data_IF_302984978591
#
_entry.id   IF_302984978591
#
_cell.length_a   1.000
_cell.length_b   1.000
_cell.length_c   1.000
_cell.angle_alpha   90.00
_cell.angle_beta   90.00
_cell.angle_gamma   90.00
#
_symmetry.space_group_name_H-M   'P 1'
#
loop_
_entity.id
_entity.type
_entity.pdbx_description
1 polymer ?
#
# COMPACT_ATOMS: atom_id res chain seq x y z
N UNK A 1 -23.33 9.81 13.08
CA UNK A 1 -23.07 11.16 14.41
C UNK A 1 -23.88 12.53 13.66
N UNK A 2 -23.73 12.34 12.47
CA UNK A 2 -24.57 13.62 11.07
C UNK A 2 -23.28 14.98 11.68
N UNK A 3 -21.83 14.97 11.68
CA UNK A 3 -21.12 15.95 11.55
C UNK A 3 -20.78 16.30 13.44
N UNK A 4 -21.31 16.17 14.18
CA UNK A 4 -21.21 16.07 15.71
C UNK A 4 -19.62 14.74 15.55
N UNK A 5 -18.48 15.56 15.89
CA UNK A 5 -17.11 15.14 16.19
C UNK A 5 -16.87 14.65 17.74
N UNK A 6 -18.31 14.82 18.73
CA UNK A 6 -17.94 14.87 20.50
C UNK A 6 -19.32 14.37 21.12
N UNK A 7 -19.97 12.99 20.54
CA UNK A 7 -21.18 12.54 20.72
C UNK A 7 -20.89 11.98 21.68
N UNK A 8 -19.76 12.06 22.98
CA UNK A 8 -19.69 11.43 24.28
C UNK A 8 -20.77 10.96 25.02
N UNK A 9 -21.82 12.07 25.34
CA UNK A 9 -22.80 12.10 26.13
C UNK A 9 -24.39 11.44 25.49
N UNK A 10 -24.37 10.58 24.40
CA UNK A 10 -25.25 10.71 23.62
C UNK A 10 -25.77 9.31 23.71
N UNK A 11 -26.29 8.70 24.49
CA UNK A 11 -27.00 7.36 24.25
C UNK A 11 -28.48 7.04 23.63
N UNK A 12 -28.50 7.49 22.28
CA UNK A 12 -29.38 7.40 20.95
C UNK A 12 -29.25 6.91 20.11
N UNK A 13 -29.91 7.23 18.89
CA UNK A 13 -29.41 6.49 17.78
C UNK A 13 -28.62 7.31 16.84
N UNK A 14 -27.81 8.60 17.37
CA UNK A 14 -26.93 9.50 16.77
C UNK A 14 -25.85 8.76 17.26
N UNK A 15 -25.76 7.85 18.26
CA UNK A 15 -24.28 7.10 18.77
C UNK A 15 -24.57 5.33 18.55
N UNK A 16 -25.61 4.79 18.26
CA UNK A 16 -25.71 3.69 18.58
C UNK A 16 -25.16 3.11 16.74
N UNK A 17 -24.68 2.00 17.11
CA UNK A 17 -24.50 1.05 15.73
C UNK A 17 -25.68 0.76 14.62
N UNK A 18 -25.68 1.15 13.60
CA UNK A 18 -26.81 0.71 12.67
C UNK A 18 -26.32 -0.10 12.23
N UNK A 19 -27.11 -1.63 12.05
CA UNK A 19 -26.65 -3.15 11.04
C UNK A 19 -27.90 -2.84 10.23
N UNK A 20 -28.86 -1.98 9.92
CA UNK A 20 -29.40 -2.17 8.60
C UNK A 20 -28.29 -1.74 7.50
N UNK A 21 -28.31 -2.29 7.16
CA UNK A 21 -26.53 -1.95 5.71
C UNK A 21 -27.01 -1.57 4.35
N UNK A 22 -27.22 -0.33 3.69
CA UNK A 22 -27.46 -0.38 2.21
C UNK A 22 -26.57 -0.83 1.45
N UNK A 23 -26.62 -0.72 0.27
CA UNK A 23 -25.45 -1.51 -0.57
C UNK A 23 -24.13 -0.76 -0.70
N UNK A 24 -23.87 0.58 -0.75
CA UNK A 24 -23.03 1.34 -0.22
C UNK A 24 -22.04 0.80 1.14
N UNK A 25 -22.93 1.01 1.87
CA UNK A 25 -21.97 0.33 3.62
C UNK A 25 -21.90 -1.11 3.48
N UNK A 26 -22.48 -1.92 2.47
CA UNK A 26 -21.62 -3.45 2.12
C UNK A 26 -21.05 -3.37 1.45
N UNK A 27 -20.31 -2.91 0.37
CA UNK A 27 -19.28 -2.13 -0.34
C UNK A 27 -17.89 -2.08 0.75
N UNK A 28 -18.56 -0.76 1.23
CA UNK A 28 -17.50 -0.02 2.51
C UNK A 28 -17.07 -1.53 3.20
N UNK A 29 -18.20 -2.56 3.79
CA UNK A 29 -17.97 -3.53 4.72
C UNK A 29 -16.64 -4.10 3.97
N UNK A 30 -16.95 -5.04 2.90
CA UNK A 30 -16.06 -5.41 2.25
C UNK A 30 -15.07 -4.96 1.85
N UNK A 31 -14.86 -3.96 1.40
CA UNK A 31 -13.27 -3.21 1.29
C UNK A 31 -12.76 -3.48 2.35
N UNK A 32 -13.34 -2.75 3.89
CA UNK A 32 -13.18 -2.54 4.85
C UNK A 32 -11.99 -4.17 5.25
N UNK A 33 -13.03 -5.02 4.82
CA UNK A 33 -12.70 -6.31 5.56
C UNK A 33 -11.65 -6.96 4.66
N UNK A 34 -10.97 -6.49 3.04
CA UNK A 34 -9.84 -6.53 2.35
C UNK A 34 -8.61 -6.06 2.78
N UNK A 35 -9.23 -4.86 3.52
CA UNK A 35 -7.99 -3.90 4.28
C UNK A 35 -7.59 -5.07 4.84
N UNK A 36 -8.17 -5.27 6.19
CA UNK A 36 -8.29 -6.04 7.39
C UNK A 36 -7.14 -7.44 7.10
N UNK A 37 -7.79 -8.01 6.53
CA UNK A 37 -6.91 -9.29 5.48
C UNK A 37 -5.51 -8.99 4.99
N UNK A 38 -5.65 -7.98 4.22
CA UNK A 38 -4.02 -7.90 3.58
C UNK A 38 -3.11 -7.44 4.60
N UNK A 39 -3.57 -6.47 5.39
CA UNK A 39 -2.78 -5.69 6.84
C UNK A 39 -2.59 -7.46 8.00
N UNK A 40 -3.48 -7.84 7.68
CA UNK A 40 -2.97 -9.34 8.43
C UNK A 40 -2.41 -10.56 7.87
N UNK A 41 -2.34 -10.52 6.66
CA UNK A 41 -1.88 -11.95 6.17
C UNK A 41 -0.07 -11.37 5.84
N UNK A 42 0.38 -10.16 5.71
CA UNK A 42 1.40 -9.37 5.56
C UNK A 42 2.31 -9.02 6.50
N UNK A 43 2.91 -9.73 6.76
CA UNK A 43 4.11 -9.67 8.08
C UNK A 43 4.42 -7.66 8.00
N UNK A 44 4.97 -7.50 6.60
CA UNK A 44 5.43 -6.19 6.00
C UNK A 44 4.73 -5.16 6.88
N UNK A 45 3.35 -5.29 7.12
CA UNK A 45 2.23 -4.33 7.48
C UNK A 45 2.11 -4.24 9.08
N UNK A 46 3.11 -4.80 9.43
CA UNK A 46 2.61 -5.74 10.71
C UNK A 46 4.38 -6.03 11.96
N UNK A 47 5.59 -5.20 11.20
CA UNK A 47 6.46 -4.79 11.51
C UNK A 47 6.58 -4.61 13.40
N UNK A 48 6.97 -5.02 13.84
CA UNK A 48 8.01 -4.70 15.10
C UNK A 48 9.01 -3.86 15.65
N UNK A 49 9.75 -3.85 14.19
CA UNK A 49 10.38 -2.77 14.50
C UNK A 49 10.38 -1.58 13.08
N UNK A 50 10.95 -0.30 13.26
CA UNK A 50 10.86 0.82 12.16
C UNK A 50 11.66 0.22 10.89
N UNK A 51 11.03 0.73 9.73
CA UNK A 51 11.84 0.36 8.87
C UNK A 51 13.36 1.76 8.64
N UNK A 52 14.70 1.01 8.06
CA UNK A 52 16.08 1.94 8.18
C UNK A 52 16.50 2.23 7.01
N UNK A 53 15.66 2.32 5.95
CA UNK A 53 15.71 2.49 4.33
C UNK A 53 17.31 2.13 4.06
N UNK A 54 18.09 0.82 5.04
CA UNK A 54 19.37 0.46 4.54
C UNK A 54 18.85 -0.92 3.19
N UNK A 55 20.28 -0.46 2.22
CA UNK A 55 20.52 -1.50 1.59
C UNK A 55 20.32 -3.15 2.20
N UNK A 56 19.85 -4.05 1.43
CA UNK A 56 19.98 -5.37 2.07
C UNK A 56 21.13 -5.93 1.02
N UNK A 57 21.96 -6.62 1.54
CA UNK A 57 23.05 -7.21 1.69
C UNK A 57 23.40 -7.75 0.17
N UNK A 58 23.12 -6.90 -0.65
CA UNK A 58 23.37 -7.72 -2.29
C UNK A 58 22.44 -7.99 -3.10
N UNK A 59 21.46 -7.11 -2.25
CA UNK A 59 20.04 -6.68 -3.32
C UNK A 59 19.85 -4.68 -3.51
N UNK A 60 19.63 -4.68 -4.66
CA UNK A 60 18.94 -3.48 -4.76
C UNK A 60 17.87 -2.81 -4.20
N UNK A 61 17.08 -3.75 -3.60
CA UNK A 61 15.66 -3.47 -2.81
C UNK A 61 16.06 -2.70 -1.57
N UNK A 62 15.83 -1.60 -0.77
CA UNK A 62 15.92 -1.30 0.77
C UNK A 62 14.82 -1.74 1.57
N UNK A 63 14.88 -1.93 2.75
CA UNK A 63 13.84 -2.20 3.54
C UNK A 63 12.07 -1.30 3.41
N UNK A 64 13.00 -0.31 3.37
CA UNK A 64 11.84 1.27 2.66
C UNK A 64 12.62 1.77 1.27
N UNK A 65 11.89 2.47 0.10
CA UNK A 65 12.17 3.46 -0.45
C UNK A 65 11.05 4.07 -1.04
N UNK A 66 11.37 5.32 -1.11
CA UNK A 66 10.54 6.15 -1.68
C UNK A 66 10.76 6.79 -2.94
N UNK A 67 9.61 7.17 -3.35
CA UNK A 67 9.41 6.87 -5.25
C UNK A 67 8.82 8.59 -5.27
N UNK A 68 9.37 9.35 -6.31
CA UNK A 68 8.36 10.33 -6.67
C UNK A 68 7.59 9.56 -8.49
N UNK A 69 6.88 10.13 -8.51
CA UNK A 69 5.82 9.63 -9.69
C UNK A 69 6.79 9.67 -11.32
N UNK A 70 8.12 9.65 -11.00
CA UNK A 70 8.56 9.23 -12.14
C UNK A 70 9.18 7.78 -12.13
N UNK A 71 9.00 7.57 -10.49
CA UNK A 71 9.30 6.19 -10.64
C UNK A 71 11.31 6.06 -9.89
N UNK A 72 11.60 6.96 -9.59
CA UNK A 72 12.69 7.91 -9.19
C UNK A 72 12.56 7.76 -7.39
N UNK A 73 14.10 7.20 -7.00
CA UNK A 73 14.00 7.48 -5.28
C UNK A 73 14.32 8.84 -4.83
N UNK A 74 13.19 9.47 -4.36
CA UNK A 74 13.01 10.71 -3.60
C UNK A 74 14.38 11.59 -3.16
N UNK A 75 15.06 12.45 -3.54
CA UNK A 75 15.56 12.97 -2.70
C UNK A 75 15.63 13.83 -1.40
N UNK A 76 16.33 13.92 -0.68
CA UNK A 76 16.02 14.81 0.25
C UNK A 76 15.53 16.38 0.43
N UNK A 77 15.91 16.77 -0.67
CA UNK A 77 15.56 18.45 -0.86
C UNK A 77 13.98 18.29 -1.93
N UNK A 78 13.52 16.91 -2.18
CA UNK A 78 12.15 16.90 -2.73
C UNK A 78 10.93 16.64 -1.54
N UNK A 79 11.27 15.75 -0.46
CA UNK A 79 10.77 16.10 1.24
C UNK A 79 10.70 17.53 1.36
N UNK A 80 11.58 18.60 1.37
CA UNK A 80 11.56 20.10 2.10
C UNK A 80 10.65 20.77 0.85
N UNK A 81 9.94 20.68 -0.18
CA UNK A 81 9.76 21.04 -1.30
C UNK A 81 8.23 21.01 -0.23
N UNK A 82 7.97 21.93 -0.02
CA UNK A 82 7.11 22.52 0.97
C UNK A 82 5.20 21.79 0.63
N UNK A 83 5.18 20.70 -0.81
CA UNK A 83 4.05 20.19 -1.34
C UNK A 83 4.18 19.18 -1.70
N UNK A 84 4.74 17.77 -1.34
CA UNK A 84 4.72 16.70 -1.77
C UNK A 84 2.72 16.01 -1.67
N UNK A 85 2.20 16.51 -2.56
CA UNK A 85 1.15 15.31 -2.66
C UNK A 85 1.19 14.40 -3.18
N UNK A 86 1.80 13.70 -4.20
CA UNK A 86 2.02 12.24 -5.00
C UNK A 86 3.50 12.13 -4.71
N UNK A 87 3.14 10.48 -4.15
CA UNK A 87 4.51 9.50 -4.12
C UNK A 87 4.36 8.33 -3.98
N UNK A 88 5.45 7.96 -4.26
CA UNK A 88 5.09 5.94 -4.00
C UNK A 88 6.10 5.65 -2.29
N UNK A 89 5.62 4.47 -1.85
CA UNK A 89 6.66 3.94 -1.05
C UNK A 89 6.59 2.29 -1.56
N UNK A 90 7.88 1.99 -1.42
CA UNK A 90 8.37 0.41 -1.83
C UNK A 90 8.78 -0.39 -0.54
N UNK A 91 8.28 -1.21 -0.17
CA UNK A 91 8.30 -1.80 1.38
C UNK A 91 8.96 -3.44 0.79
N UNK A 92 10.25 -3.50 1.37
CA UNK A 92 10.86 -4.45 1.27
C UNK A 92 10.43 -5.65 1.62
N UNK A 93 9.85 -6.53 1.50
CA UNK A 93 10.10 -7.56 2.13
C UNK A 93 10.79 -8.72 2.63
N UNK A 94 11.70 -9.22 1.90
CA UNK A 94 12.76 -9.94 2.55
C UNK A 94 13.85 -9.31 3.12
N UNK A 95 14.05 -7.82 3.20
CA UNK A 95 14.60 -6.86 3.80
C UNK A 95 14.14 -6.79 5.38
N UNK A 96 13.32 -7.30 5.60
CA UNK A 96 12.74 -7.85 7.16
C UNK A 96 13.57 -8.40 8.25
N UNK A 97 14.15 -7.42 9.36
CA UNK A 97 15.56 -8.07 10.11
C UNK A 97 14.31 -8.31 11.54
N UNK A 98 12.94 -9.37 10.98
CA UNK A 98 12.12 -9.96 12.52
C UNK A 98 12.53 -11.22 11.83
N UNK A 99 12.50 -11.47 13.24
CA UNK A 99 12.46 -13.09 13.69
C UNK A 99 11.31 -13.63 14.63
N UNK A 100 10.65 -14.59 14.00
CA UNK A 100 9.67 -15.01 15.25
C UNK A 100 10.13 -15.53 16.38
N UNK A 101 8.84 -16.36 17.38
CA UNK A 101 9.58 -16.55 18.95
C UNK A 101 10.42 -18.01 18.87
N UNK A 102 10.15 -18.65 17.24
CA UNK A 102 11.02 -19.63 17.13
C UNK A 102 12.76 -19.62 16.49
N UNK A 103 12.78 -18.35 16.36
CA UNK A 103 14.15 -17.80 15.72
C UNK A 103 14.09 -17.98 14.12
N UNK A 104 13.27 -17.83 13.63
CA UNK A 104 13.05 -17.80 12.03
C UNK A 104 12.94 -16.78 11.60
N UNK A 105 13.47 -16.52 10.33
CA UNK A 105 13.07 -14.90 9.96
C UNK A 105 11.78 -14.78 9.54
N UNK A 106 11.51 -13.64 9.48
CA UNK A 106 10.19 -13.45 8.87
C UNK A 106 10.50 -12.16 7.69
N UNK A 107 9.82 -13.27 6.68
CA UNK A 107 9.91 -12.98 5.22
C UNK A 107 8.62 -12.15 4.69
N UNK A 108 8.60 -11.85 3.83
CA UNK A 108 7.35 -11.23 2.79
C UNK A 108 7.31 -10.68 1.24
N UNK A 109 6.36 -10.42 0.60
CA UNK A 109 6.54 -10.26 -0.91
C UNK A 109 6.67 -8.40 -0.98
N UNK A 110 7.45 -8.23 -1.78
CA UNK A 110 7.90 -6.67 -2.05
C UNK A 110 6.32 -5.99 -2.49
N UNK A 111 6.15 -4.42 -1.85
CA UNK A 111 4.72 -4.08 -1.73
C UNK A 111 5.23 -2.65 -2.30
N UNK A 112 4.56 -1.52 -3.37
CA UNK A 112 4.55 -0.58 -3.70
C UNK A 112 2.86 0.25 -3.23
N UNK A 113 2.85 0.93 -2.60
CA UNK A 113 1.94 2.22 -1.94
C UNK A 113 2.34 2.84 -2.76
N UNK A 114 0.88 3.46 -3.63
CA UNK A 114 0.75 4.93 -4.54
C UNK A 114 0.05 5.85 -3.58
N UNK A 115 0.03 7.20 -3.63
CA UNK A 115 -0.27 8.06 -2.80
C UNK A 115 -0.88 9.19 -3.54
N UNK A 116 -2.21 9.46 -4.14
CA UNK A 116 -2.61 10.79 -4.75
C UNK A 116 -3.27 11.58 -3.76
N UNK A 117 -2.69 12.47 -2.90
CA UNK A 117 -3.41 13.53 -2.03
C UNK A 117 -3.97 15.03 -2.94
N UNK A 118 -3.81 14.79 -4.35
CA UNK A 118 -4.34 15.82 -5.31
C UNK A 118 -5.68 15.83 -6.10
N UNK A 119 -6.15 16.60 -6.39
CA UNK A 119 -7.26 16.17 -7.16
C UNK A 119 -7.15 15.88 -8.38
N UNK A 120 -6.49 15.78 -9.06
CA UNK A 120 -6.09 15.32 -10.66
C UNK A 120 -5.39 13.68 -10.43
N UNK A 121 -5.65 13.29 -11.51
CA UNK A 121 -5.30 12.18 -11.98
C UNK A 121 -3.68 12.25 -12.41
N UNK A 122 -3.01 11.56 -11.84
CA UNK A 122 -1.37 11.43 -12.48
C UNK A 122 -0.54 9.99 -13.24
N UNK A 123 0.21 10.32 -13.71
CA UNK A 123 0.88 9.52 -14.30
C UNK A 123 2.03 8.87 -13.46
N UNK A 124 1.91 7.54 -12.76
CA UNK A 124 3.18 6.89 -11.72
C UNK A 124 3.80 6.43 -12.90
N UNK A 125 5.13 5.90 -12.75
CA UNK A 125 6.06 5.21 -13.42
C UNK A 125 6.68 4.06 -12.76
N UNK A 126 5.80 3.03 -12.58
CA UNK A 126 6.17 1.68 -11.80
C UNK A 126 7.71 1.45 -11.91
N UNK A 127 7.98 0.93 -10.54
CA UNK A 127 9.74 1.21 -10.44
C UNK A 127 10.25 0.01 -10.95
N UNK A 128 11.51 -0.55 -11.88
CA UNK A 128 11.67 -1.22 -12.25
C UNK A 128 13.22 -2.11 -11.35
N UNK A 129 13.00 -3.34 -10.73
CA UNK A 129 13.74 -3.97 -10.08
C UNK A 129 14.64 -4.87 -10.61
N UNK A 130 14.59 -5.17 -11.97
CA UNK A 130 15.38 -6.14 -12.67
C UNK A 130 14.79 -7.90 -12.36
N UNK A 131 14.42 -8.30 -11.20
CA UNK A 131 14.01 -9.77 -11.28
C UNK A 131 12.21 -9.65 -10.94
N UNK A 132 11.79 -9.35 -11.19
CA UNK A 132 10.47 -8.99 -11.15
C UNK A 132 9.52 -9.24 -12.23
N UNK A 133 8.21 -10.05 -12.34
CA UNK A 133 7.27 -9.92 -13.79
C UNK A 133 6.30 -8.90 -13.58
N UNK A 134 6.61 -8.11 -13.10
CA UNK A 134 5.83 -6.18 -12.76
C UNK A 134 4.97 -6.70 -11.20
N UNK A 135 3.83 -5.69 -11.23
CA UNK A 135 3.34 -5.38 -10.28
C UNK A 135 1.82 -5.63 -10.22
N UNK A 136 1.30 -6.38 -9.45
CA UNK A 136 -0.67 -6.91 -9.61
C UNK A 136 -0.93 -5.94 -8.69
N UNK A 137 -1.88 -5.25 -8.69
CA UNK A 137 -2.90 -4.39 -7.65
C UNK A 137 -3.64 -5.21 -6.98
N UNK A 138 -3.51 -5.01 -5.62
CA UNK A 138 -4.20 -5.87 -4.43
C UNK A 138 -5.34 -4.93 -3.85
N UNK A 139 -4.97 -3.81 -3.96
CA UNK A 139 -5.85 -2.57 -3.48
C UNK A 139 -5.89 -1.27 -4.38
N UNK A 140 -6.98 -0.86 -4.41
CA UNK A 140 -7.22 0.18 -5.25
C UNK A 140 -8.54 1.29 -4.93
N UNK A 141 -8.32 2.16 -3.93
CA UNK A 141 -9.26 3.26 -3.50
C UNK A 141 -10.32 3.75 -4.42
N UNK A 142 -9.94 4.23 -5.71
CA UNK A 142 -10.50 4.57 -6.62
C UNK A 142 -11.45 3.60 -7.44
N UNK A 143 -10.86 2.51 -7.61
CA UNK A 143 -11.89 1.45 -8.04
C UNK A 143 -11.88 -0.14 -7.07
N UNK A 144 -12.71 0.61 -5.71
CA UNK A 144 -12.99 -0.73 -5.06
C UNK A 144 -13.02 -2.04 -5.26
N UNK A 145 -14.16 -2.55 -6.18
CA UNK A 145 -14.35 -3.66 -6.68
C UNK A 145 -12.99 -4.86 -7.51
N UNK A 146 -12.10 -4.03 -7.70
CA UNK A 146 -10.87 -4.86 -7.97
C UNK A 146 -10.70 -5.75 -7.54
N UNK A 147 -10.38 -7.09 -8.08
CA UNK A 147 -10.05 -7.84 -7.05
C UNK A 147 -8.44 -8.26 -7.18
N UNK A 148 -7.81 -9.05 -6.03
CA UNK A 148 -6.63 -8.82 -5.91
C UNK A 148 -6.03 -9.70 -7.09
N UNK A 149 -4.40 -8.93 -7.53
CA UNK A 149 -3.80 -9.82 -8.57
C UNK A 149 -4.86 -10.18 -9.88
N UNK A 150 -6.17 -9.58 -9.78
CA UNK A 150 -6.80 -9.16 -11.56
C UNK A 150 -5.94 -8.34 -12.34
N UNK A 151 -5.39 -7.55 -12.37
CA UNK A 151 -4.59 -6.54 -12.69
C UNK A 151 -2.88 -6.51 -12.59
N UNK A 152 -2.62 -6.79 -13.47
CA UNK A 152 -0.79 -6.49 -13.54
C UNK A 152 -0.41 -5.81 -14.45
N UNK A 153 0.84 -5.05 -14.19
CA UNK A 153 1.60 -4.36 -14.96
C UNK A 153 3.01 -4.82 -14.85
N UNK A 154 3.66 -4.57 -16.15
CA UNK A 154 5.06 -4.74 -16.01
C UNK A 154 6.00 -4.23 -15.32
N UNK A 155 7.31 -4.11 -15.12
CA UNK A 155 7.96 -3.40 -14.63
C UNK A 155 8.27 -2.20 -15.85
N UNK A 156 8.21 -1.12 -15.32
CA UNK A 156 8.24 0.37 -15.84
C UNK A 156 7.44 0.92 -16.35
N UNK A 157 6.22 -0.02 -16.26
CA UNK A 157 5.44 0.43 -16.67
C UNK A 157 4.63 1.89 -16.07
N UNK A 158 3.41 2.90 -17.16
CA UNK A 158 3.18 3.92 -16.41
C UNK A 158 1.82 3.47 -16.17
N UNK A 159 1.28 3.66 -15.18
CA UNK A 159 0.11 3.60 -14.55
C UNK A 159 -0.75 4.97 -14.14
N UNK A 160 -1.95 4.84 -14.25
CA UNK A 160 -2.63 6.11 -13.76
C UNK A 160 -3.06 6.34 -12.62
N UNK A 161 -2.49 7.25 -11.78
CA UNK A 161 -3.14 7.08 -10.24
C UNK A 161 -4.33 8.10 -10.61
N UNK A 162 -5.13 7.57 -10.22
CA UNK A 162 -6.33 8.31 -10.13
C UNK A 162 -6.45 10.00 -8.57
N UNK A 163 -6.82 10.70 -8.75
CA UNK A 163 -6.53 11.90 -7.76
C UNK A 163 -7.32 11.73 -6.45
N UNK A 164 -7.09 11.79 -5.16
CA UNK A 164 -7.71 11.70 -4.14
C UNK A 164 -7.53 9.84 -3.99
N UNK A 165 -6.90 9.32 -4.44
CA UNK A 165 -6.63 7.86 -4.31
C UNK A 165 -5.43 7.36 -3.76
N UNK A 166 -5.28 6.31 -3.29
CA UNK A 166 -4.36 4.95 -3.02
C UNK A 166 -4.88 4.00 -3.56
N UNK A 167 -3.24 3.31 -3.89
CA UNK A 167 -3.31 1.91 -4.85
C UNK A 167 -2.32 1.04 -3.77
N UNK A 168 -2.42 -0.54 -3.68
CA UNK A 168 -1.46 -1.05 -3.38
C UNK A 168 -1.07 -1.94 -4.28
N UNK A 169 -0.02 -2.38 -4.97
CA UNK A 169 0.54 -3.75 -5.78
C UNK A 169 1.52 -4.29 -5.00
N UNK A 170 1.27 -5.43 -5.12
CA UNK A 170 2.41 -6.58 -4.54
C UNK A 170 3.26 -6.75 -6.00
N UNK A 171 4.80 -6.85 -6.22
CA UNK A 171 5.30 -7.57 -7.05
C UNK A 171 5.13 -9.17 -7.11
N UNK A 172 5.20 -9.77 -8.50
CA UNK A 172 4.78 -10.90 -8.88
C UNK A 172 5.76 -11.28 -9.44
N UNK A 173 6.41 -12.55 -8.04
CA UNK A 173 7.96 -12.54 -8.33
C UNK A 173 7.60 -13.87 -9.38
N UNK A 174 8.97 -14.00 -10.32
CA UNK A 174 9.48 -14.69 -10.95
C UNK A 174 9.53 -16.17 -10.04
N UNK A 175 8.29 -17.02 -10.05
CA UNK A 175 8.65 -18.79 -9.69
C UNK A 175 9.84 -18.95 -9.79
N UNK A 176 10.74 -19.24 -9.22
CA UNK A 176 12.09 -20.26 -9.27
C UNK A 176 11.76 -21.46 -10.32
N UNK A 177 11.98 -21.61 -11.07
CA UNK A 177 11.62 -23.00 -11.98
C UNK A 177 12.08 -24.48 -10.91
N UNK A 178 10.58 -25.19 -11.72
CA UNK A 178 10.73 -26.26 -11.49
C UNK A 178 11.93 -26.80 -12.22
#
# INVERSE_FOLDING_TARGET
>A
QHGNNNAYAQDNELAWVHWDLGERDRELLEFTRRVARLRRDHPTFRRSKFFRGREIRGSEVRDVMWLSPDGTEMADAEWHSGYVRCFGMVLGGEAMEEWDERGEQITDQNFLLLFNGDGGDIEFTLPDFGDSRGWCVMLDTARPEVREKSVCYPDGATFNLAGRAMVVLIEDEAREGE
#
